data_IF_803470170950
#
_entry.id   IF_803470170950
#
_cell.length_a   1.000
_cell.length_b   1.000
_cell.length_c   1.000
_cell.angle_alpha   90.00
_cell.angle_beta   90.00
_cell.angle_gamma   90.00
#
_symmetry.space_group_name_H-M   'P 1'
#
loop_
_entity.id
_entity.type
_entity.pdbx_description
1 polymer ?
#
# COMPACT_ATOMS: atom_id res chain seq x y z
N UNK A 1 -14.04 8.51 15.17
CA UNK A 1 -13.85 7.38 15.78
C UNK A 1 -12.90 7.45 16.45
N UNK A 2 -11.54 6.97 15.84
CA UNK A 2 -10.06 7.20 16.66
C UNK A 2 -10.52 7.21 18.18
N UNK A 3 -11.02 8.48 18.72
CA UNK A 3 -11.01 9.21 19.55
C UNK A 3 -11.88 8.11 21.08
N UNK A 4 -13.31 8.06 19.71
CA UNK A 4 -14.30 6.92 20.79
C UNK A 4 -13.71 5.32 21.22
N UNK A 5 -12.34 5.24 20.07
CA UNK A 5 -12.50 3.97 20.62
C UNK A 5 -10.92 3.79 21.73
N UNK A 6 -10.96 5.07 22.53
CA UNK A 6 -9.69 4.93 23.83
C UNK A 6 -8.70 4.79 23.22
N UNK A 7 -8.30 4.46 22.17
CA UNK A 7 -6.62 4.11 21.72
C UNK A 7 -5.83 4.73 20.78
N UNK A 8 -4.49 5.06 21.78
CA UNK A 8 -3.67 6.27 21.40
C UNK A 8 -3.01 5.63 19.71
N UNK A 9 -2.72 4.51 19.14
CA UNK A 9 -2.12 3.70 18.29
C UNK A 9 -3.25 4.31 17.27
N UNK A 10 -4.37 4.30 17.11
CA UNK A 10 -5.28 4.51 15.89
C UNK A 10 -5.42 6.51 16.16
N UNK A 11 -5.09 7.19 17.13
CA UNK A 11 -5.40 8.20 17.03
C UNK A 11 -3.91 9.54 16.50
N UNK A 12 -3.01 8.70 17.05
CA UNK A 12 -1.82 8.92 15.90
C UNK A 12 -1.76 8.84 14.51
N UNK A 13 -2.15 7.06 13.93
CA UNK A 13 -2.35 6.94 12.80
C UNK A 13 -3.38 8.54 11.76
N UNK A 14 -4.33 8.50 12.85
CA UNK A 14 -5.73 9.10 12.49
C UNK A 14 -4.46 11.11 12.01
N UNK A 15 -3.88 11.46 12.93
CA UNK A 15 -3.21 12.99 13.47
C UNK A 15 -2.21 12.66 11.98
N UNK A 16 -0.96 11.68 12.15
CA UNK A 16 -0.06 11.46 10.89
C UNK A 16 -1.19 11.49 9.56
N UNK A 17 -2.40 10.87 9.21
CA UNK A 17 -3.12 11.30 8.12
C UNK A 17 -3.25 12.53 7.76
N UNK A 18 -3.78 13.44 8.69
CA UNK A 18 -4.38 14.69 8.83
C UNK A 18 -2.99 15.57 8.41
N UNK A 19 -1.83 15.18 8.93
CA UNK A 19 -0.35 16.40 8.68
C UNK A 19 0.04 15.99 7.23
N UNK A 20 -0.08 14.65 6.77
CA UNK A 20 0.53 13.88 5.45
C UNK A 20 -0.91 14.45 4.68
N UNK A 21 -1.82 14.58 4.45
CA UNK A 21 -2.78 15.09 3.88
C UNK A 21 -2.64 16.80 3.76
N UNK A 22 -2.45 17.72 4.88
CA UNK A 22 -1.98 18.80 4.73
C UNK A 22 -0.95 19.05 3.92
N UNK A 23 0.61 18.62 4.43
CA UNK A 23 1.44 18.74 3.53
C UNK A 23 1.70 18.08 2.42
N UNK A 24 0.24 17.79 1.95
CA UNK A 24 -0.04 17.21 0.20
C UNK A 24 -0.60 18.31 -0.20
N UNK A 25 -1.80 18.83 0.28
CA UNK A 25 -2.58 20.26 -0.28
C UNK A 25 -1.84 21.24 -0.22
N UNK A 26 -1.56 21.86 1.03
CA UNK A 26 -1.26 22.99 1.27
C UNK A 26 -0.31 23.83 0.67
N UNK A 27 -0.33 24.89 -0.13
CA UNK A 27 0.55 25.36 -0.95
C UNK A 27 1.48 26.47 -0.39
N UNK A 28 2.16 25.96 0.92
CA UNK A 28 3.22 26.43 1.25
C UNK A 28 5.15 25.80 0.51
N UNK A 29 5.73 26.80 0.61
CA UNK A 29 7.11 26.30 0.06
C UNK A 29 7.42 24.88 0.67
N UNK A 30 7.77 23.53 0.25
CA UNK A 30 7.92 22.47 0.64
C UNK A 30 6.76 21.93 1.44
N UNK A 31 5.60 22.23 1.35
CA UNK A 31 4.21 21.79 1.44
C UNK A 31 3.27 20.93 0.50
N UNK A 32 3.82 21.29 -0.88
CA UNK A 32 3.31 20.91 -1.90
C UNK A 32 3.60 19.91 -2.37
N UNK A 33 3.25 18.27 -1.71
CA UNK A 33 4.45 17.31 -1.98
C UNK A 33 2.89 16.67 -3.43
N UNK A 34 1.59 17.17 -3.29
CA UNK A 34 1.23 16.65 -4.90
C UNK A 34 1.89 17.28 -6.26
N UNK A 35 2.87 18.24 -6.46
CA UNK A 35 3.66 18.62 -7.17
C UNK A 35 4.63 17.99 -7.61
N UNK A 36 5.10 16.95 -6.65
CA UNK A 36 6.25 16.03 -6.92
C UNK A 36 6.18 14.40 -7.36
N UNK A 37 6.38 14.17 -7.80
CA UNK A 37 5.88 12.34 -8.20
C UNK A 37 6.57 11.15 -6.75
N UNK A 38 7.41 11.91 -6.25
CA UNK A 38 8.23 10.86 -5.05
C UNK A 38 7.60 11.35 -4.03
N UNK A 39 7.00 12.45 -4.07
CA UNK A 39 6.51 12.88 -2.55
C UNK A 39 4.81 12.25 -2.88
N UNK A 40 4.74 12.00 -3.49
CA UNK A 40 3.05 11.45 -4.22
C UNK A 40 2.73 10.30 -3.70
N UNK A 41 3.99 9.22 -3.81
CA UNK A 41 4.02 7.45 -3.44
C UNK A 41 4.59 7.70 -1.98
N UNK A 42 5.52 8.35 -1.90
CA UNK A 42 5.81 8.33 -0.33
C UNK A 42 4.47 8.50 0.80
N UNK A 43 3.79 9.48 0.62
CA UNK A 43 2.16 10.20 1.00
C UNK A 43 1.56 9.04 0.64
N UNK A 44 0.95 7.90 -0.22
CA UNK A 44 0.15 7.09 -0.20
C UNK A 44 0.96 5.71 0.31
N UNK A 45 2.50 5.32 0.60
CA UNK A 45 3.01 4.51 1.55
C UNK A 45 2.29 5.19 2.77
N UNK A 46 2.67 5.71 3.21
CA UNK A 46 2.47 6.42 4.65
C UNK A 46 0.92 6.28 4.78
N UNK A 47 0.22 6.79 3.92
CA UNK A 47 -1.40 6.75 4.11
C UNK A 47 -1.88 5.29 4.12
N UNK A 48 -1.21 4.02 3.42
CA UNK A 48 -1.97 2.76 3.72
C UNK A 48 -0.96 2.31 3.84
N UNK A 49 -0.20 1.88 3.03
CA UNK A 49 1.10 0.69 3.44
C UNK A 49 1.23 0.33 5.00
N UNK A 50 2.11 1.79 5.57
CA UNK A 50 2.40 1.36 7.02
C UNK A 50 1.49 1.73 8.04
N UNK A 51 0.26 1.72 7.36
CA UNK A 51 -1.05 2.36 8.33
C UNK A 51 -1.99 0.96 8.91
N UNK A 52 -1.35 -0.22 8.22
CA UNK A 52 -1.50 -1.94 8.98
C UNK A 52 -0.72 -2.02 10.27
N UNK A 53 0.14 -1.42 10.85
CA UNK A 53 0.49 -1.40 12.32
C UNK A 53 -0.35 -0.74 13.30
N UNK A 54 -0.59 0.76 13.48
CA UNK A 54 -1.25 1.45 13.86
C UNK A 54 -2.40 0.05 14.51
N UNK A 55 -3.03 -0.47 13.30
CA UNK A 55 -4.45 -1.42 13.60
C UNK A 55 -3.98 -2.32 14.41
N UNK A 56 -2.75 -3.19 13.97
CA UNK A 56 -2.08 -4.47 14.64
C UNK A 56 -1.44 -4.27 16.02
N UNK A 57 -1.15 -3.11 16.29
CA UNK A 57 -1.21 -2.34 17.93
C UNK A 57 -2.14 -2.52 18.84
N UNK A 58 -3.19 -1.82 17.73
CA UNK A 58 -4.85 -1.52 18.34
C UNK A 58 -5.25 -2.73 18.79
N UNK A 59 -5.48 -4.31 18.26
CA UNK A 59 -6.36 -5.53 17.77
C UNK A 59 -5.15 -6.00 19.05
N UNK A 60 -3.42 -6.18 19.07
CA UNK A 60 -3.28 -6.63 20.23
C UNK A 60 -3.09 -6.55 21.60
N UNK A 61 -2.90 -4.91 21.51
CA UNK A 61 -3.18 -4.34 22.74
C UNK A 61 -4.18 -4.17 23.59
N UNK A 62 -5.36 -3.50 22.60
CA UNK A 62 -6.31 -3.24 23.70
C UNK A 62 -7.83 -3.59 23.75
N UNK A 63 -7.74 -4.64 22.18
CA UNK A 63 -8.70 -5.83 22.07
C UNK A 63 -8.34 -7.23 22.67
N UNK A 64 -6.85 -7.36 22.43
CA UNK A 64 -6.65 -8.79 23.14
C UNK A 64 -5.84 -8.97 24.09
N UNK A 65 -5.59 -7.75 25.03
CA UNK A 65 -4.69 -7.49 25.93
C UNK A 65 -3.43 -8.51 26.02
N UNK A 66 -2.62 -8.70 24.86
CA UNK A 66 -1.67 -9.76 24.40
C UNK A 66 -0.42 -8.24 24.51
N UNK A 67 0.69 -9.24 24.42
CA UNK A 67 2.21 -8.22 24.38
C UNK A 67 2.75 -7.78 22.46
N UNK A 68 2.94 -6.72 22.68
CA UNK A 68 2.81 -6.34 21.38
C UNK A 68 4.62 -7.56 20.72
N UNK A 69 4.15 -8.33 19.95
CA UNK A 69 5.02 -9.62 19.13
C UNK A 69 5.35 -9.15 17.90
N UNK A 70 5.88 -9.03 17.36
CA UNK A 70 6.30 -8.84 15.87
C UNK A 70 6.78 -10.09 14.93
N UNK A 71 5.20 -10.39 14.47
CA UNK A 71 5.30 -11.19 13.59
C UNK A 71 5.71 -11.61 12.34
N UNK A 72 6.71 -12.43 12.08
CA UNK A 72 6.89 -12.54 10.55
C UNK A 72 5.42 -12.01 9.20
N UNK A 73 4.20 -13.02 9.83
CA UNK A 73 3.18 -12.45 8.75
C UNK A 73 2.96 -11.19 8.60
N UNK A 74 2.96 -10.19 9.81
CA UNK A 74 3.35 -8.97 10.21
C UNK A 74 3.96 -8.42 8.97
N UNK A 75 5.19 -8.56 9.07
CA UNK A 75 6.48 -7.54 8.68
C UNK A 75 5.41 -8.08 6.57
N UNK A 76 5.49 -9.28 6.42
CA UNK A 76 5.33 -9.70 4.75
C UNK A 76 3.83 -8.94 4.82
N UNK A 77 2.69 -8.57 5.41
CA UNK A 77 1.86 -7.63 5.11
C UNK A 77 2.22 -5.98 5.40
N UNK A 78 3.04 -5.70 5.63
CA UNK A 78 3.74 -4.32 5.39
C UNK A 78 4.53 -4.06 4.34
N UNK A 79 5.34 -5.10 3.80
CA UNK A 79 6.39 -5.11 3.02
C UNK A 79 4.92 -5.31 1.39
N UNK A 80 3.88 -6.15 1.46
CA UNK A 80 2.99 -6.16 0.81
C UNK A 80 2.28 -5.25 0.60
N UNK A 81 1.61 -4.80 1.54
CA UNK A 81 0.81 -3.63 1.75
C UNK A 81 1.29 -2.11 1.06
N UNK A 82 2.89 -1.95 1.44
CA UNK A 82 4.07 -0.67 0.95
C UNK A 82 3.97 -1.06 -0.80
N UNK A 83 4.28 -2.25 -1.47
CA UNK A 83 4.17 -2.74 -2.93
C UNK A 83 2.66 -2.46 -3.42
N UNK A 84 1.87 -2.76 -2.74
CA UNK A 84 0.23 -2.19 -3.79
C UNK A 84 0.40 -0.97 -3.20
N UNK A 85 0.93 -0.21 -2.46
CA UNK A 85 0.51 1.15 -2.03
C UNK A 85 1.28 1.97 -3.64
N UNK A 86 2.78 1.58 -3.35
CA UNK A 86 3.15 2.29 -4.87
C UNK A 86 2.57 1.76 -6.20
N UNK A 87 1.98 0.82 -6.46
CA UNK A 87 1.22 0.36 -7.57
C UNK A 87 0.16 1.42 -7.47
N UNK A 88 -1.28 1.57 -6.78
CA UNK A 88 -2.25 2.85 -6.51
C UNK A 88 -1.45 3.44 -7.49
N UNK A 89 -0.16 4.29 -5.97
CA UNK A 89 0.12 5.33 -6.72
C UNK A 89 0.71 6.15 -7.96
N UNK A 90 1.19 4.61 -9.03
CA UNK A 90 1.40 4.94 -10.20
C UNK A 90 0.17 4.59 -10.97
N UNK A 91 -0.44 4.01 -10.79
CA UNK A 91 -2.26 3.83 -11.82
C UNK A 91 -2.99 4.86 -11.20
N UNK A 92 -2.97 5.90 -10.38
CA UNK A 92 -4.08 6.92 -10.61
C UNK A 92 -3.18 8.00 -11.08
N UNK A 93 -2.08 8.19 -11.45
CA UNK A 93 -1.16 9.47 -12.13
C UNK A 93 -1.36 9.06 -13.72
N UNK A 94 -1.88 7.83 -13.84
CA UNK A 94 -2.45 7.36 -15.67
C UNK A 94 -3.09 8.37 -16.03
N UNK A 95 -4.93 7.96 -15.59
CA UNK A 95 -5.74 9.59 -15.34
C UNK A 95 -5.36 10.49 -15.50
N UNK A 96 -4.62 10.82 -14.65
CA UNK A 96 -4.70 12.45 -13.82
C UNK A 96 -3.59 13.24 -15.31
N UNK A 97 -3.16 12.19 -16.07
CA UNK A 97 -2.17 12.96 -16.62
C UNK A 97 -2.46 14.08 -17.35
N UNK A 98 -3.75 14.02 -17.82
CA UNK A 98 -4.12 15.42 -18.43
C UNK A 98 -4.38 16.60 -17.70
N UNK A 99 -4.57 16.53 -16.64
CA UNK A 99 -4.73 17.47 -15.36
C UNK A 99 -3.34 17.83 -14.55
N UNK A 100 -2.52 16.81 -14.57
CA UNK A 100 -1.31 17.00 -14.23
C UNK A 100 -0.40 18.14 -14.97
N UNK A 101 -0.91 17.77 -16.08
CA UNK A 101 -0.12 18.64 -17.26
C UNK A 101 -0.37 20.23 -17.06
N UNK A 102 -1.59 20.51 -17.05
CA UNK A 102 -2.16 21.56 -17.18
C UNK A 102 -2.01 22.67 -16.23
N UNK A 103 -1.57 21.99 -14.82
CA UNK A 103 -1.11 22.50 -13.58
C UNK A 103 0.77 22.13 -13.82
N UNK A 104 0.96 21.96 -14.76
CA UNK A 104 2.93 21.73 -15.16
C UNK A 104 3.54 20.85 -14.07
N UNK A 105 2.87 20.32 -14.10
CA UNK A 105 3.70 18.95 -12.54
C UNK A 105 3.95 17.45 -13.19
N UNK A 106 5.19 17.46 -13.78
CA UNK A 106 5.64 16.64 -14.03
C UNK A 106 5.67 15.23 -13.29
N UNK A 107 4.51 14.15 -14.02
CA UNK A 107 4.25 12.72 -13.14
C UNK A 107 5.44 11.74 -13.84
N UNK A 108 5.63 10.51 -13.24
CA UNK A 108 5.89 9.61 -13.50
C UNK A 108 5.50 9.28 -15.22
N UNK A 109 4.07 8.85 -15.49
CA UNK A 109 4.10 8.56 -16.72
C UNK A 109 3.85 9.76 -17.58
N UNK A 110 4.31 10.85 -17.81
CA UNK A 110 4.69 12.17 -18.82
C UNK A 110 5.78 11.65 -18.89
N UNK A 111 6.72 11.17 -18.33
CA UNK A 111 8.54 10.89 -17.94
C UNK A 111 8.64 9.47 -18.97
N UNK A 112 7.57 8.98 -18.64
CA UNK A 112 8.33 7.12 -18.91
C UNK A 112 7.04 6.57 -20.08
N UNK A 113 6.11 7.71 -20.00
CA UNK A 113 4.82 7.07 -20.98
C UNK A 113 3.84 6.26 -20.25
N UNK A 114 2.75 6.43 -20.29
CA UNK A 114 1.45 5.72 -19.94
C UNK A 114 1.25 3.78 -20.17
N UNK A 115 1.85 3.74 -20.99
CA UNK A 115 1.83 1.88 -21.16
C UNK A 115 3.03 1.43 -19.96
N UNK A 116 4.09 2.38 -20.35
CA UNK A 116 5.36 1.59 -19.49
C UNK A 116 5.43 1.77 -18.10
N UNK A 117 4.56 2.74 -17.59
CA UNK A 117 4.17 2.83 -16.13
C UNK A 117 2.88 1.47 -15.55
N UNK A 118 1.98 1.26 -17.00
CA UNK A 118 1.02 0.66 -16.53
C UNK A 118 1.63 -0.72 -16.71
N UNK A 119 2.83 -1.12 -17.37
CA UNK A 119 3.31 -2.35 -17.76
C UNK A 119 4.26 -2.80 -16.57
N UNK A 120 4.98 -1.45 -15.58
CA UNK A 120 5.69 -1.41 -14.71
C UNK A 120 4.66 -2.07 -13.65
N UNK A 121 3.34 -1.31 -13.31
CA UNK A 121 2.64 -1.39 -12.47
C UNK A 121 2.07 -3.01 -12.32
N UNK A 122 1.95 -3.54 -13.34
CA UNK A 122 1.50 -5.11 -13.29
C UNK A 122 2.79 -5.96 -12.99
N UNK A 123 3.89 -5.37 -13.65
CA UNK A 123 5.06 -6.38 -13.29
C UNK A 123 5.40 -6.89 -11.83
N UNK A 124 5.21 -5.64 -10.76
CA UNK A 124 5.55 -5.16 -9.61
C UNK A 124 3.69 -5.72 -9.05
N UNK A 125 2.82 -6.04 -9.44
CA UNK A 125 1.59 -6.53 -8.73
C UNK A 125 1.87 -8.05 -9.11
N UNK A 126 2.35 -8.73 -9.84
CA UNK A 126 3.17 -9.49 -10.42
C UNK A 126 3.69 -10.85 -9.26
N UNK A 127 4.82 -9.77 -9.11
CA UNK A 127 5.87 -10.02 -8.18
C UNK A 127 5.82 -10.16 -7.03
N UNK A 128 4.59 -9.21 -6.48
CA UNK A 128 3.93 -8.83 -5.48
C UNK A 128 3.13 -10.49 -4.82
N UNK A 129 2.39 -10.80 -5.93
CA UNK A 129 1.57 -11.94 -5.96
C UNK A 129 2.32 -13.34 -5.67
N UNK A 130 3.38 -13.68 -6.70
CA UNK A 130 3.88 -14.44 -6.85
C UNK A 130 4.91 -14.42 -5.51
N UNK A 131 5.56 -13.53 -4.83
CA UNK A 131 5.80 -12.93 -3.20
C UNK A 131 4.87 -14.31 -2.45
N UNK A 132 3.75 -13.99 -2.63
CA UNK A 132 2.75 -14.15 -1.65
C UNK A 132 2.65 -15.42 -1.63
N UNK A 133 2.18 -16.42 -3.03
CA UNK A 133 2.24 -17.65 -3.24
C UNK A 133 3.27 -18.05 -2.51
N UNK A 134 4.50 -17.57 -2.91
CA UNK A 134 5.45 -18.57 -2.30
C UNK A 134 5.43 -18.42 -0.84
N UNK A 135 5.06 -17.44 -0.63
CA UNK A 135 5.26 -17.29 1.44
C UNK A 135 3.84 -18.39 1.78
N UNK A 136 2.51 -18.32 0.92
CA UNK A 136 1.72 -19.03 1.53
C UNK A 136 1.90 -20.72 1.28
N UNK A 137 2.77 -21.04 0.11
CA UNK A 137 3.00 -22.35 0.23
C UNK A 137 4.53 -22.63 1.53
N UNK A 138 4.60 -21.98 1.59
CA UNK A 138 6.58 -22.22 2.46
C UNK A 138 5.63 -22.06 3.63
N UNK A 139 4.77 -21.67 4.17
CA UNK A 139 3.64 -21.40 5.52
C UNK A 139 3.83 -22.62 6.14
N UNK A 140 3.50 -22.95 7.14
CA UNK A 140 3.85 -24.34 8.28
C UNK A 140 2.24 -24.42 8.98
N UNK A 141 0.96 -23.41 8.40
CA UNK A 141 0.00 -23.80 8.38
C UNK A 141 -0.31 -24.34 6.98
N UNK A 142 -1.77 -25.42 7.34
CA UNK A 142 -2.23 -26.06 6.75
C UNK A 142 -3.33 -25.11 5.96
N UNK A 143 -4.23 -24.28 6.57
CA UNK A 143 -5.28 -23.48 6.26
C UNK A 143 -4.56 -22.72 4.37
N UNK A 144 -3.13 -22.08 5.38
CA UNK A 144 -2.58 -21.76 3.83
C UNK A 144 -2.12 -21.98 2.87
N UNK A 145 -1.60 -23.53 3.00
CA UNK A 145 -1.17 -23.91 1.71
C UNK A 145 -2.37 -24.35 0.83
N UNK A 146 -3.46 -24.55 1.61
CA UNK A 146 -4.65 -25.53 0.67
C UNK A 146 -5.16 -23.77 0.03
N UNK A 147 -5.44 -23.01 0.81
CA UNK A 147 -5.74 -21.69 0.35
C UNK A 147 -5.00 -21.44 -0.98
N UNK A 148 -3.84 -21.37 -0.88
CA UNK A 148 -2.79 -21.19 -2.01
C UNK A 148 -2.96 -22.07 -3.16
N UNK A 149 -2.42 -23.49 -2.86
CA UNK A 149 -3.21 -24.29 -3.61
C UNK A 149 -4.42 -23.98 -4.62
N UNK A 150 -5.63 -23.86 -4.24
CA UNK A 150 -6.65 -23.30 -4.92
C UNK A 150 -6.80 -22.09 -5.18
N UNK A 151 -6.51 -21.39 -5.19
CA UNK A 151 -6.27 -20.09 -5.78
C UNK A 151 -5.25 -20.43 -7.16
N UNK A 152 -4.00 -21.09 -6.97
CA UNK A 152 -2.92 -21.76 -8.04
C UNK A 152 -4.02 -22.36 -9.52
N UNK A 153 -4.33 -23.30 -8.34
CA UNK A 153 -5.40 -23.69 -9.71
C UNK A 153 -6.16 -23.18 -10.34
N UNK A 154 -6.95 -22.45 -9.61
CA UNK A 154 -7.94 -21.96 -10.48
C UNK A 154 -7.44 -20.51 -11.14
N UNK A 155 -6.15 -20.09 -11.12
CA UNK A 155 -5.63 -19.12 -11.94
C UNK A 155 -4.69 -19.79 -13.39
N UNK A 156 -4.67 -21.30 -12.89
CA UNK A 156 -3.56 -21.87 -13.91
C UNK A 156 -4.73 -22.40 -14.98
N UNK A 157 -6.13 -22.61 -14.39
CA UNK A 157 -7.55 -23.25 -15.41
C UNK A 157 -8.00 -22.38 -16.20
N UNK A 158 -8.16 -21.11 -15.25
CA UNK A 158 -8.67 -19.96 -16.24
C UNK A 158 -7.44 -18.97 -17.27
N UNK A 159 -6.15 -18.84 -17.02
CA UNK A 159 -5.45 -17.89 -17.96
C UNK A 159 -4.32 -18.60 -18.56
N UNK A 160 -4.55 -20.01 -18.42
CA UNK A 160 -3.60 -20.72 -19.84
C UNK A 160 -4.29 -21.55 -20.59
N UNK A 161 -5.89 -21.38 -20.49
CA UNK A 161 -6.62 -21.89 -21.72
C UNK A 161 -7.11 -20.66 -22.45
#
# INVERSE_FOLDING_TARGET
MGVMLRSPPLVIALVIRWIVGAAYSIALPLLRWKASPLMAVVAIIILNGINVLPYFVHFQKYVLGRHLVFTKPLLFSVIFMGIFSVVLAFLKDIPDVEGDKEFGIRTLPMILGKERVFSISISMLLLAYGGAALAGVSSPFLLCKLVTLYYAEFFLMHFVR
#
